data_IF_038667762726
#
_entry.id   IF_038667762726
#
_cell.length_a   1.000
_cell.length_b   1.000
_cell.length_c   1.000
_cell.angle_alpha   90.00
_cell.angle_beta   90.00
_cell.angle_gamma   90.00
#
_symmetry.space_group_name_H-M   'P 1'
#
loop_
_entity.id
_entity.type
_entity.pdbx_description
1 polymer ?
#
# COMPACT_ATOMS: atom_id res chain seq x y z
N UNK A 1 2.46 7.22 -14.67
CA UNK A 1 2.05 8.31 -13.65
C UNK A 1 1.72 7.27 -12.34
N UNK A 2 2.01 8.02 -11.48
CA UNK A 2 1.86 7.40 -9.75
C UNK A 2 0.77 7.27 -9.93
N UNK A 3 -0.06 8.58 -9.67
CA UNK A 3 -1.55 8.12 -9.29
C UNK A 3 -2.26 7.42 -10.21
N UNK A 4 -2.04 7.07 -11.28
CA UNK A 4 -2.69 5.96 -12.32
C UNK A 4 -2.14 4.54 -11.55
N UNK A 5 -1.00 3.92 -11.04
CA UNK A 5 -0.42 3.10 -10.50
C UNK A 5 -0.94 3.01 -9.09
N UNK A 6 -1.27 4.23 -8.25
CA UNK A 6 -2.24 3.55 -7.09
C UNK A 6 -3.89 3.42 -7.49
N UNK A 7 -4.52 4.17 -8.61
CA UNK A 7 -5.45 3.38 -9.09
C UNK A 7 -5.56 2.37 -9.58
N UNK A 8 -4.63 1.50 -10.17
CA UNK A 8 -4.40 0.06 -10.36
C UNK A 8 -4.58 -0.60 -9.19
N UNK A 9 -4.04 -0.30 -7.92
CA UNK A 9 -3.90 -0.95 -6.78
C UNK A 9 -5.60 -0.91 -6.51
N UNK A 10 -6.23 0.47 -6.00
CA UNK A 10 -7.63 0.65 -5.76
C UNK A 10 -8.60 -0.59 -7.30
N UNK A 11 -8.49 -0.53 -7.91
CA UNK A 11 -9.24 -1.70 -8.96
C UNK A 11 -8.77 -2.94 -8.56
N UNK A 12 -7.87 -3.66 -8.38
CA UNK A 12 -7.20 -4.88 -7.60
C UNK A 12 -8.39 -5.25 -5.97
N UNK A 13 -8.23 -4.49 -5.32
CA UNK A 13 -8.59 -4.29 -3.93
C UNK A 13 -9.98 -4.74 -4.57
N UNK A 14 -10.77 -3.55 -5.13
CA UNK A 14 -12.30 -3.65 -5.43
C UNK A 14 -12.78 -4.66 -5.94
N UNK A 15 -12.58 -5.79 -6.40
CA UNK A 15 -12.43 -6.65 -7.86
C UNK A 15 -12.01 -8.06 -6.63
N UNK A 16 -11.61 -7.74 -5.89
CA UNK A 16 -11.25 -8.85 -4.99
C UNK A 16 -12.49 -9.95 -4.20
N UNK A 17 -13.05 -10.67 -4.26
CA UNK A 17 -13.58 -11.25 -3.59
C UNK A 17 -13.51 -12.58 -2.35
N UNK A 18 -12.35 -12.00 -1.96
CA UNK A 18 -11.87 -12.55 -0.54
C UNK A 18 -11.51 -11.75 0.26
N UNK A 19 -11.80 -10.70 0.51
CA UNK A 19 -12.05 -9.54 1.38
C UNK A 19 -13.32 -8.79 1.41
N UNK A 20 -13.51 -8.58 2.76
CA UNK A 20 -15.21 -8.02 3.24
C UNK A 20 -15.34 -6.93 2.91
N UNK A 21 -16.33 -6.35 2.69
CA UNK A 21 -16.67 -5.09 2.02
C UNK A 21 -16.12 -4.12 3.20
N UNK A 22 -16.52 -4.49 4.41
CA UNK A 22 -15.94 -3.30 5.25
C UNK A 22 -14.56 -3.39 5.91
N UNK A 23 -13.50 -4.23 4.82
CA UNK A 23 -12.46 -3.84 4.84
C UNK A 23 -11.97 -3.51 4.06
N UNK A 24 -12.40 -3.94 2.69
CA UNK A 24 -12.59 -3.14 1.49
C UNK A 24 -12.59 -1.73 1.29
N UNK A 25 -13.52 -1.37 2.05
CA UNK A 25 -14.28 0.17 2.15
C UNK A 25 -12.89 0.84 2.81
N UNK A 26 -12.51 0.57 4.08
CA UNK A 26 -11.22 0.85 4.46
C UNK A 26 -10.23 1.54 3.92
N UNK A 27 -9.76 0.26 3.19
CA UNK A 27 -8.31 -0.46 2.40
C UNK A 27 -8.46 1.20 1.66
N UNK A 28 -9.38 0.98 0.85
CA UNK A 28 -9.73 2.32 -0.29
C UNK A 28 -9.53 3.42 0.08
N UNK A 29 -10.46 3.49 1.35
CA UNK A 29 -10.11 5.34 2.32
C UNK A 29 -8.65 5.56 2.04
N UNK A 30 -7.92 4.45 2.91
CA UNK A 30 -6.58 4.45 3.03
C UNK A 30 -5.87 4.95 2.01
N UNK A 31 -6.30 4.07 0.71
CA UNK A 31 -5.46 4.35 -0.19
C UNK A 31 -5.39 5.63 -1.27
N UNK A 32 -7.15 6.47 -1.10
CA UNK A 32 -7.06 7.35 -0.75
C UNK A 32 -6.22 8.52 -0.37
N UNK A 33 -5.95 8.66 1.03
CA UNK A 33 -5.18 9.38 2.15
C UNK A 33 -3.65 9.03 1.25
N UNK A 34 -3.49 8.14 1.09
CA UNK A 34 -1.95 7.74 0.09
C UNK A 34 -2.01 8.25 -0.81
N UNK A 35 -3.06 8.14 -1.82
CA UNK A 35 -2.76 9.35 -2.72
C UNK A 35 -2.06 10.39 -2.59
N UNK A 36 -3.17 11.14 -2.06
CA UNK A 36 -2.92 12.63 -1.40
C UNK A 36 -1.61 12.80 -1.19
N UNK A 37 -1.06 12.13 0.18
CA UNK A 37 0.37 12.36 0.82
C UNK A 37 1.27 12.26 -0.14
N UNK A 38 1.21 11.17 -1.06
CA UNK A 38 2.45 10.81 -2.23
C UNK A 38 2.55 11.99 -3.27
N UNK A 39 1.10 12.70 -3.58
CA UNK A 39 1.02 13.94 -4.39
C UNK A 39 1.83 14.82 -4.01
N UNK A 40 1.58 15.11 -2.70
CA UNK A 40 2.26 16.17 -1.80
C UNK A 40 3.77 16.30 -1.74
N UNK A 41 4.86 15.16 -1.84
CA UNK A 41 5.72 14.84 -1.91
C UNK A 41 6.61 14.27 -2.77
N UNK A 42 5.67 13.94 -4.02
CA UNK A 42 6.66 13.47 -5.17
C UNK A 42 7.68 14.08 -6.13
N UNK A 43 7.36 15.51 -6.06
CA UNK A 43 8.54 16.46 -6.72
C UNK A 43 9.88 16.25 -5.73
N UNK A 44 9.37 16.28 -4.52
CA UNK A 44 10.83 16.53 -3.62
C UNK A 44 11.46 14.97 -2.90
N UNK A 45 10.45 14.19 -2.96
CA UNK A 45 11.10 12.34 -2.76
C UNK A 45 10.59 11.88 -3.49
N UNK A 46 10.93 11.91 -4.79
CA UNK A 46 10.59 11.08 -6.24
C UNK A 46 11.10 9.83 -5.98
N UNK A 47 12.12 9.74 -5.51
CA UNK A 47 12.71 7.89 -5.19
C UNK A 47 12.01 7.35 -4.28
N UNK A 48 11.52 7.92 -2.95
CA UNK A 48 11.32 7.62 -2.18
C UNK A 48 9.63 7.00 -2.38
N UNK A 49 8.97 8.03 -3.27
CA UNK A 49 7.84 7.69 -3.62
C UNK A 49 7.77 6.21 -4.45
N UNK A 50 8.82 6.12 -5.60
CA UNK A 50 8.75 5.06 -6.59
C UNK A 50 8.97 3.99 -5.58
N UNK A 51 9.35 4.17 -4.28
CA UNK A 51 9.91 3.02 -3.46
C UNK A 51 8.43 2.47 -3.18
N UNK A 52 8.14 3.72 -2.39
CA UNK A 52 6.56 3.36 -1.78
C UNK A 52 5.53 2.63 -2.40
N UNK A 53 5.63 3.44 -3.75
CA UNK A 53 4.55 2.77 -5.00
C UNK A 53 4.59 1.28 -5.01
N UNK A 54 6.02 0.89 -5.69
CA UNK A 54 6.47 -0.09 -6.06
C UNK A 54 6.14 -1.13 -5.40
N UNK A 55 6.66 -1.56 -3.70
CA UNK A 55 6.01 -2.15 -2.91
C UNK A 55 4.42 -2.53 -2.72
N UNK A 56 3.76 -1.10 -2.47
CA UNK A 56 2.61 -0.97 -2.69
C UNK A 56 1.86 -2.11 -4.01
N UNK A 57 2.08 -1.63 -4.80
CA UNK A 57 1.66 -2.64 -5.98
C UNK A 57 2.38 -3.92 -5.93
N UNK A 58 3.70 -4.71 -5.17
CA UNK A 58 4.08 -5.75 -5.09
C UNK A 58 2.93 -6.21 -4.14
N UNK A 59 3.02 -5.50 -2.96
CA UNK A 59 1.76 -6.40 -1.70
C UNK A 59 0.40 -6.33 -2.26
N UNK A 60 -0.65 -5.70 -3.43
CA UNK A 60 -1.36 -5.99 -3.85
C UNK A 60 -1.56 -7.03 -4.80
N UNK A 61 -0.53 -7.05 -5.12
CA UNK A 61 -0.39 -8.19 -6.19
C UNK A 61 -0.38 -9.51 -5.31
N UNK A 62 0.94 -9.74 -4.15
CA UNK A 62 0.58 -10.54 -3.58
C UNK A 62 -0.69 -10.90 -2.68
N UNK A 63 -1.42 -10.44 -2.31
CA UNK A 63 -2.60 -10.10 -1.33
C UNK A 63 -3.67 -10.64 -2.31
N UNK A 64 -3.47 -10.29 -3.50
CA UNK A 64 -4.41 -10.48 -5.11
C UNK A 64 -4.42 -12.06 -5.46
N UNK A 65 -3.16 -12.87 -5.47
CA UNK A 65 -2.84 -13.94 -6.50
C UNK A 65 -3.41 -14.66 -6.20
N UNK A 66 -3.75 -15.96 -7.23
CA UNK A 66 -4.77 -17.10 -7.05
C UNK A 66 -4.31 -17.88 -6.16
N UNK A 67 -2.37 -18.41 -6.37
CA UNK A 67 -1.54 -19.55 -6.03
C UNK A 67 -0.83 -18.54 -4.78
N UNK A 68 -1.53 -18.53 -3.85
CA UNK A 68 -0.74 -17.69 -2.68
C UNK A 68 0.62 -18.03 -2.43
N UNK A 69 1.66 -16.95 -1.91
CA UNK A 69 2.61 -16.96 -1.55
C UNK A 69 3.31 -16.63 -0.36
N UNK A 70 2.99 -16.81 0.35
CA UNK A 70 3.07 -16.45 2.18
C UNK A 70 4.51 -15.31 2.65
N UNK A 71 5.57 -16.54 1.84
CA UNK A 71 6.82 -15.23 2.13
C UNK A 71 6.99 -14.98 1.65
N UNK A 72 6.65 -14.77 -0.21
CA UNK A 72 6.64 -13.28 -1.03
C UNK A 72 5.63 -12.14 -0.14
N UNK A 73 4.53 -12.60 0.25
CA UNK A 73 3.64 -11.81 0.62
C UNK A 73 4.14 -10.40 1.78
N UNK A 74 4.80 -11.83 2.72
CA UNK A 74 5.61 -11.13 3.99
C UNK A 74 6.39 -10.01 3.77
N UNK A 75 7.50 -10.70 2.35
CA UNK A 75 8.65 -9.84 2.16
C UNK A 75 8.31 -8.38 1.67
N UNK A 76 7.28 -8.29 0.72
CA UNK A 76 6.49 -6.92 0.34
C UNK A 76 6.24 -6.14 1.33
N UNK A 77 5.54 -6.66 2.25
CA UNK A 77 4.84 -6.03 3.83
C UNK A 77 6.04 -5.40 4.19
N UNK A 78 6.82 -6.10 4.47
CA UNK A 78 8.14 -5.49 5.43
C UNK A 78 8.82 -3.98 3.99
N UNK A 79 8.93 -4.65 3.29
CA UNK A 79 9.55 -3.68 2.15
C UNK A 79 8.83 -2.47 2.19
N UNK A 80 7.40 -2.42 2.03
CA UNK A 80 6.44 -1.24 2.16
C UNK A 80 6.45 -0.41 3.74
N UNK A 81 6.47 -1.44 4.49
CA UNK A 81 6.76 -0.42 5.66
C UNK A 81 8.33 0.14 5.93
N UNK A 82 9.42 -0.70 5.28
CA UNK A 82 10.97 0.02 5.61
C UNK A 82 11.22 1.25 4.63
N UNK A 83 9.92 1.05 3.87
CA UNK A 83 9.81 2.48 2.33
C UNK A 83 9.75 3.55 2.77
N UNK A 84 8.97 3.66 4.05
CA UNK A 84 8.67 5.05 4.88
C UNK A 84 9.46 5.40 5.97
N UNK A 85 10.37 4.36 6.37
CA UNK A 85 10.71 4.81 7.70
C UNK A 85 12.20 6.10 7.86
N UNK A 86 12.61 6.19 6.48
CA UNK A 86 13.23 7.54 6.50
C UNK A 86 12.29 8.97 6.08
N UNK A 87 11.22 8.88 6.22
CA UNK A 87 10.19 10.08 6.22
C UNK A 87 9.67 10.35 7.09
N UNK A 88 9.79 9.16 8.36
CA UNK A 88 8.74 8.83 9.77
C UNK A 88 8.81 10.75 10.81
N UNK A 89 10.05 11.86 10.76
CA UNK A 89 10.20 12.89 11.45
C UNK A 89 9.22 13.75 10.39
N UNK A 90 9.40 13.92 9.28
CA UNK A 90 8.97 15.00 8.43
C UNK A 90 7.78 14.86 7.60
N UNK A 91 7.19 13.48 7.73
CA UNK A 91 5.76 13.18 7.59
C UNK A 91 4.94 11.98 7.76
N UNK A 92 5.08 12.08 9.30
CA UNK A 92 4.32 11.20 9.98
C UNK A 92 3.04 10.77 9.40
N UNK A 93 2.31 11.45 9.18
CA UNK A 93 0.74 10.96 8.39
C UNK A 93 1.11 10.25 7.28
N UNK A 94 1.70 10.29 6.43
CA UNK A 94 2.32 9.36 5.76
C UNK A 94 2.59 7.51 6.16
N UNK A 95 3.58 7.85 7.14
CA UNK A 95 4.02 6.52 7.52
C UNK A 95 2.81 5.87 8.64
N UNK A 96 1.81 6.58 9.53
CA UNK A 96 0.65 5.99 10.02
C UNK A 96 -0.03 5.35 9.05
N UNK A 97 -0.32 6.46 8.01
CA UNK A 97 -1.41 5.76 6.83
C UNK A 97 -0.44 4.01 6.09
N UNK A 98 1.04 4.07 5.71
CA UNK A 98 1.00 3.21 5.28
C UNK A 98 1.47 1.63 6.65
N UNK A 99 1.86 2.14 7.62
CA UNK A 99 1.96 1.54 8.91
C UNK A 99 0.29 0.62 8.71
N UNK A 100 -0.78 1.30 8.53
CA UNK A 100 -2.15 1.00 8.84
C UNK A 100 -2.75 -0.22 7.91
N UNK A 101 -1.86 0.30 6.37
CA UNK A 101 -2.29 -0.78 5.07
C UNK A 101 -1.87 -1.88 5.37
N UNK A 102 -0.50 -1.95 6.06
CA UNK A 102 0.21 -3.09 6.49
C UNK A 102 -0.59 -3.91 7.17
N UNK A 103 -0.87 -3.29 8.14
CA UNK A 103 -1.69 -4.14 9.46
C UNK A 103 -2.47 -4.81 9.17
N UNK A 104 -3.27 -3.68 8.18
CA UNK A 104 -5.04 -4.42 7.37
C UNK A 104 -5.02 -5.35 6.78
N UNK A 105 -4.09 -5.62 5.82
CA UNK A 105 -3.86 -6.24 4.93
C UNK A 105 -2.86 -7.71 5.61
N UNK A 106 -1.98 -7.36 6.49
CA UNK A 106 -1.21 -8.65 7.43
C UNK A 106 -2.81 -9.26 7.98
N UNK A 107 -3.97 -8.67 8.92
CA UNK A 107 -4.98 -9.16 9.17
C UNK A 107 -5.72 -9.66 8.56
N UNK A 108 -5.80 -9.64 7.63
CA UNK A 108 -6.97 -10.43 6.48
C UNK A 108 -6.30 -12.15 6.02
N UNK A 109 -5.40 -12.13 6.58
CA UNK A 109 -4.84 -13.88 6.60
C UNK A 109 -4.37 -14.46 5.56
N UNK A 110 -3.92 -13.54 4.76
CA UNK A 110 -3.68 -14.36 2.99
C UNK A 110 -2.41 -14.73 3.20
#
# INVERSE_FOLDING_TARGET
MIPDRLNKIEEKLKQSQSIKESDKAELLDLLSKLKTEITDISDTHSEDVESIVGFAELSAHEATRSDKNPELFDLSLKGLASSVQSLEMSHPMLVFIINRICKMISDLGI
#
